data_IF_293859151106
#
_entry.id   IF_293859151106
#
_cell.length_a   1.000
_cell.length_b   1.000
_cell.length_c   1.000
_cell.angle_alpha   90.00
_cell.angle_beta   90.00
_cell.angle_gamma   90.00
#
_symmetry.space_group_name_H-M   'P 1'
#
loop_
_entity.id
_entity.type
_entity.pdbx_description
1 polymer ?
#
# COMPACT_ATOMS: atom_id res chain seq x y z
N UNK A 1 -14.76 27.15 47.56
CA UNK A 1 -16.34 26.31 47.36
C UNK A 1 -16.31 24.74 46.85
N UNK A 2 -16.19 23.61 47.12
CA UNK A 2 -15.90 22.45 46.90
C UNK A 2 -17.03 22.21 46.61
N UNK A 3 -17.55 21.46 45.28
CA UNK A 3 -18.92 20.92 45.03
C UNK A 3 -18.68 18.97 45.19
N UNK A 4 -18.96 18.18 45.88
CA UNK A 4 -18.37 17.20 46.22
C UNK A 4 -19.97 16.14 45.97
N UNK A 5 -19.73 15.42 45.07
CA UNK A 5 -20.80 14.37 44.84
C UNK A 5 -20.71 12.85 44.96
N UNK A 6 -20.93 12.13 45.35
CA UNK A 6 -20.53 10.75 46.08
C UNK A 6 -21.79 10.24 45.33
N UNK A 7 -21.31 8.99 44.43
CA UNK A 7 -21.35 7.05 44.94
C UNK A 7 -22.87 6.62 44.76
N UNK A 8 -22.42 5.53 44.21
CA UNK A 8 -23.50 4.38 43.99
C UNK A 8 -22.60 3.07 43.50
N UNK A 9 -22.19 2.19 43.86
CA UNK A 9 -21.69 1.09 43.91
C UNK A 9 -23.10 -0.54 43.41
N UNK A 10 -22.54 -1.23 42.91
CA UNK A 10 -22.89 -2.34 42.97
C UNK A 10 -23.56 -3.01 41.61
N UNK A 11 -23.52 -3.77 41.00
CA UNK A 11 -23.31 -5.46 41.03
C UNK A 11 -23.10 -5.98 40.07
N UNK A 12 -21.78 -7.45 40.55
CA UNK A 12 -21.03 -8.08 39.69
C UNK A 12 -22.10 -9.66 40.07
N UNK A 13 -22.14 -10.36 38.22
CA UNK A 13 -22.63 -12.02 38.76
C UNK A 13 -22.53 -12.59 37.25
N UNK A 14 -21.69 -13.82 37.45
CA UNK A 14 -21.53 -14.60 36.22
C UNK A 14 -22.10 -14.98 35.20
N UNK A 15 -21.37 -16.18 34.70
CA UNK A 15 -21.70 -16.92 34.02
C UNK A 15 -21.21 -17.84 32.28
N UNK A 16 -20.05 -17.86 31.58
CA UNK A 16 -19.75 -19.24 31.77
C UNK A 16 -20.18 -20.20 30.36
N UNK A 17 -19.47 -20.40 29.50
CA UNK A 17 -19.46 -21.49 29.05
C UNK A 17 -20.49 -21.40 27.41
N UNK A 18 -20.21 -22.16 26.46
CA UNK A 18 -18.79 -23.29 25.77
C UNK A 18 -18.26 -22.88 24.26
N UNK A 19 -17.30 -23.29 24.43
CA UNK A 19 -16.50 -23.52 22.93
C UNK A 19 -17.28 -24.16 22.01
N UNK A 20 -17.36 -23.63 20.98
CA UNK A 20 -17.75 -24.73 19.41
C UNK A 20 -16.86 -24.37 18.73
N UNK A 21 -16.20 -25.37 18.09
CA UNK A 21 -15.44 -24.91 16.79
C UNK A 21 -16.09 -25.62 16.08
N UNK A 22 -16.64 -24.57 14.92
CA UNK A 22 -17.57 -24.16 13.62
C UNK A 22 -16.67 -23.97 12.74
N UNK A 23 -15.91 -25.35 12.46
CA UNK A 23 -14.97 -25.56 10.59
C UNK A 23 -16.34 -25.04 9.65
N UNK A 24 -15.98 -23.56 9.34
CA UNK A 24 -16.72 -23.51 8.00
C UNK A 24 -16.23 -23.17 7.01
N UNK A 25 -15.58 -23.90 6.29
CA UNK A 25 -15.50 -23.89 4.79
C UNK A 25 -17.41 -23.33 3.92
N UNK A 26 -17.24 -22.70 3.29
CA UNK A 26 -17.72 -22.33 2.01
C UNK A 26 -17.43 -20.46 1.84
N UNK A 27 -16.99 -20.24 0.85
CA UNK A 27 -17.57 -19.52 -0.46
C UNK A 27 -18.22 -17.88 0.00
N UNK A 28 -17.82 -17.60 -0.32
CA UNK A 28 -18.00 -15.68 -0.83
C UNK A 28 -19.06 -16.16 -1.70
N UNK A 29 -20.34 -15.85 -1.26
CA UNK A 29 -21.43 -15.30 -2.40
C UNK A 29 -21.71 -13.65 -2.67
N UNK A 30 -20.99 -12.91 -3.81
CA UNK A 30 -21.46 -11.37 -4.18
C UNK A 30 -23.10 -11.62 -4.77
N UNK A 31 -23.77 -11.28 -3.37
CA UNK A 31 -24.97 -10.86 -3.92
C UNK A 31 -25.05 -9.76 -4.74
N UNK A 32 -25.84 -9.40 -6.08
CA UNK A 32 -26.38 -8.30 -6.48
C UNK A 32 -27.96 -8.56 -6.09
N UNK A 33 -28.31 -7.47 -5.61
CA UNK A 33 -29.60 -6.68 -5.68
C UNK A 33 -29.74 -6.34 -6.63
N UNK A 34 -30.60 -6.23 -7.93
CA UNK A 34 -31.51 -4.68 -8.65
C UNK A 34 -32.87 -5.94 -8.83
N UNK A 35 -33.42 -5.29 -8.65
CA UNK A 35 -35.19 -5.41 -8.85
C UNK A 35 -35.40 -5.27 -9.87
N UNK A 36 -35.71 -6.53 -10.67
CA UNK A 36 -37.13 -6.20 -12.02
C UNK A 36 -37.81 -7.48 -11.62
N UNK A 37 -38.60 -6.85 -11.48
CA UNK A 37 -40.47 -8.10 -11.96
C UNK A 37 -40.11 -8.17 -13.62
N UNK A 38 -40.74 -9.47 -13.80
CA UNK A 38 -41.23 -10.31 -14.76
C UNK A 38 -41.89 -11.47 -14.55
N UNK A 39 -43.07 -11.82 -14.39
CA UNK A 39 -43.54 -13.19 -14.29
C UNK A 39 -43.48 -14.38 -15.51
N UNK A 40 -43.17 -15.10 -15.41
CA UNK A 40 -43.96 -16.44 -16.50
C UNK A 40 -43.13 -17.86 -15.60
N UNK A 41 -44.50 -17.48 -15.23
CA UNK A 41 -44.42 -19.56 -14.70
C UNK A 41 -44.79 -20.57 -15.71
N UNK A 42 -43.93 -21.85 -15.23
CA UNK A 42 -44.65 -23.00 -16.49
C UNK A 42 -43.44 -23.95 -15.76
N UNK A 43 -44.12 -25.01 -14.73
CA UNK A 43 -43.74 -26.12 -14.52
C UNK A 43 -43.57 -27.18 -15.86
N UNK A 44 -42.44 -28.20 -15.79
CA UNK A 44 -42.35 -29.48 -16.22
C UNK A 44 -40.94 -30.26 -15.78
N UNK A 45 -40.90 -31.06 -14.29
CA UNK A 45 -39.94 -32.26 -14.19
C UNK A 45 -40.13 -32.88 -15.50
N UNK A 46 -38.63 -33.73 -15.49
CA UNK A 46 -38.57 -35.10 -15.95
C UNK A 46 -37.06 -35.28 -16.08
N UNK A 47 -36.99 -36.62 -15.93
CA UNK A 47 -35.25 -37.52 -14.97
C UNK A 47 -34.39 -37.77 -16.38
N UNK A 48 -32.98 -37.57 -15.86
CA UNK A 48 -31.96 -38.09 -16.25
C UNK A 48 -31.54 -39.07 -17.48
N UNK A 49 -31.00 -38.37 -18.24
CA UNK A 49 -29.51 -39.18 -18.52
C UNK A 49 -28.69 -38.81 -19.68
N UNK A 50 -27.51 -39.19 -19.74
CA UNK A 50 -26.14 -38.26 -19.86
C UNK A 50 -26.07 -38.46 -21.93
N UNK A 51 -25.93 -37.11 -22.21
CA UNK A 51 -24.69 -37.15 -23.54
C UNK A 51 -24.76 -35.53 -23.34
N UNK A 52 -23.44 -35.03 -23.64
CA UNK A 52 -22.58 -33.88 -23.81
C UNK A 52 -23.09 -32.91 -25.01
N UNK A 53 -23.25 -32.03 -24.45
CA UNK A 53 -23.90 -31.04 -25.65
C UNK A 53 -23.32 -29.91 -25.02
N UNK A 54 -22.06 -29.34 -25.09
CA UNK A 54 -21.71 -27.96 -25.01
C UNK A 54 -22.29 -27.09 -25.61
N UNK A 55 -23.32 -26.49 -25.32
CA UNK A 55 -23.72 -25.33 -26.04
C UNK A 55 -22.83 -24.39 -26.59
N UNK A 56 -22.74 -24.05 -28.16
CA UNK A 56 -21.56 -23.11 -28.18
C UNK A 56 -21.36 -22.16 -27.77
N UNK A 57 -20.37 -21.71 -27.16
CA UNK A 57 -20.19 -20.67 -26.36
C UNK A 57 -20.61 -19.34 -27.00
N UNK A 58 -21.97 -18.67 -26.94
CA UNK A 58 -22.55 -16.88 -27.43
C UNK A 58 -21.55 -16.20 -26.91
N UNK A 59 -20.49 -15.87 -27.98
CA UNK A 59 -19.65 -14.58 -28.03
C UNK A 59 -19.90 -13.88 -27.02
N UNK A 60 -21.68 -13.12 -27.31
CA UNK A 60 -22.06 -12.43 -26.48
C UNK A 60 -22.13 -12.28 -24.42
N UNK A 61 -21.96 -13.30 -24.01
CA UNK A 61 -22.42 -14.19 -22.94
C UNK A 61 -20.40 -14.11 -22.23
N UNK A 62 -19.74 -13.86 -22.60
CA UNK A 62 -18.24 -14.32 -22.75
C UNK A 62 -17.83 -13.11 -21.30
N UNK A 63 -17.72 -13.34 -20.46
CA UNK A 63 -17.57 -11.66 -18.92
C UNK A 63 -15.67 -11.81 -19.42
N UNK A 64 -15.38 -10.32 -19.38
CA UNK A 64 -14.28 -10.05 -19.22
C UNK A 64 -13.69 -10.80 -18.16
N UNK A 65 -11.99 -10.80 -18.32
CA UNK A 65 -11.21 -11.61 -16.98
C UNK A 65 -11.35 -10.57 -16.18
N UNK A 66 -10.80 -11.48 -14.54
CA UNK A 66 -11.05 -10.58 -13.73
C UNK A 66 -9.98 -9.61 -13.30
N UNK A 67 -8.55 -9.45 -14.14
CA UNK A 67 -7.87 -8.50 -14.17
C UNK A 67 -8.33 -7.24 -14.76
N UNK A 68 -9.02 -6.95 -16.28
CA UNK A 68 -9.66 -6.18 -16.91
C UNK A 68 -10.69 -5.62 -15.61
N UNK A 69 -11.84 -6.99 -15.49
CA UNK A 69 -12.65 -5.83 -14.29
C UNK A 69 -12.31 -4.94 -13.13
N UNK A 70 -11.21 -6.25 -12.62
CA UNK A 70 -10.57 -5.27 -10.99
C UNK A 70 -10.56 -3.33 -11.70
N UNK A 71 -9.83 -3.22 -13.00
CA UNK A 71 -9.76 -1.84 -13.36
C UNK A 71 -10.58 -0.75 -13.21
N UNK A 72 -12.17 -1.21 -13.46
CA UNK A 72 -12.93 -0.65 -13.53
C UNK A 72 -13.78 -0.74 -12.18
N UNK A 73 -13.52 -1.11 -11.02
CA UNK A 73 -14.05 -1.36 -9.36
C UNK A 73 -12.93 -0.55 -8.71
N UNK A 74 -13.35 -0.51 -7.62
CA UNK A 74 -12.21 0.11 -6.50
C UNK A 74 -11.19 -0.72 -6.46
N UNK A 75 -10.19 -0.74 -5.63
CA UNK A 75 -9.55 -1.45 -5.11
C UNK A 75 -9.85 -2.38 -3.95
N UNK A 76 -9.55 -3.39 -4.61
CA UNK A 76 -10.05 -4.62 -3.54
C UNK A 76 -8.95 -4.51 -2.55
N UNK A 77 -9.39 -4.95 -1.03
CA UNK A 77 -8.82 -4.69 -0.26
C UNK A 77 -8.65 -6.06 0.87
N UNK A 78 -7.88 -6.63 1.54
CA UNK A 78 -7.40 -7.65 2.34
C UNK A 78 -7.44 -7.07 3.67
N UNK A 79 -8.22 -8.11 4.53
CA UNK A 79 -8.20 -8.42 5.85
C UNK A 79 -6.82 -8.84 6.49
N UNK A 80 -6.94 -7.96 7.37
CA UNK A 80 -5.73 -8.28 8.44
C UNK A 80 -6.56 -9.15 9.53
N UNK A 81 -5.43 -10.03 10.03
CA UNK A 81 -5.60 -11.27 11.44
C UNK A 81 -5.58 -10.40 12.43
N UNK A 82 -3.97 -9.94 12.78
CA UNK A 82 -3.84 -9.15 13.87
C UNK A 82 -4.00 -7.55 13.99
N UNK A 83 -3.79 -6.80 12.95
CA UNK A 83 -3.72 -5.88 13.09
C UNK A 83 -2.64 -5.05 13.32
N UNK A 84 -1.01 -5.58 13.45
CA UNK A 84 -0.05 -5.16 13.76
C UNK A 84 0.53 -4.17 12.38
N UNK A 85 0.86 -2.74 12.83
CA UNK A 85 1.42 -2.20 11.52
C UNK A 85 2.77 -2.41 11.11
N UNK A 86 3.15 -2.95 10.00
CA UNK A 86 4.61 -3.68 9.29
C UNK A 86 5.29 -1.92 8.74
N UNK A 87 4.14 -1.73 7.94
CA UNK A 87 4.64 -0.30 6.74
C UNK A 87 3.80 0.66 6.40
N UNK A 88 4.33 1.92 6.78
CA UNK A 88 3.51 3.33 6.71
C UNK A 88 4.03 4.16 5.95
N UNK A 89 3.43 4.32 4.65
CA UNK A 89 3.80 5.05 3.46
C UNK A 89 3.07 6.46 3.49
N UNK A 90 3.82 7.09 3.93
CA UNK A 90 3.15 8.43 3.32
C UNK A 90 3.49 9.37 1.80
N UNK A 91 2.63 9.73 1.17
CA UNK A 91 2.36 10.10 -0.03
C UNK A 91 3.17 11.62 0.48
N UNK A 92 3.25 12.88 -0.74
CA UNK A 92 3.52 14.11 -0.58
C UNK A 92 2.99 14.68 -1.66
N UNK A 93 1.84 15.56 -2.58
CA UNK A 93 2.75 16.55 -3.35
C UNK A 93 2.04 17.52 -2.97
N UNK A 94 2.19 18.32 -4.61
CA UNK A 94 1.24 19.79 -4.40
C UNK A 94 -0.07 19.55 -5.03
N UNK A 95 -0.79 18.77 -5.71
CA UNK A 95 -1.16 18.37 -6.72
C UNK A 95 -2.26 17.09 -5.93
N UNK A 96 -3.67 17.32 -6.10
CA UNK A 96 -4.39 16.29 -5.68
C UNK A 96 -4.59 14.52 -6.74
N UNK A 97 -4.44 15.35 -7.96
CA UNK A 97 -4.70 14.28 -8.90
C UNK A 97 -3.65 13.19 -9.02
N UNK A 98 -2.25 13.54 -9.31
CA UNK A 98 -1.24 12.71 -9.24
C UNK A 98 -1.26 11.83 -7.86
N UNK A 99 -1.93 12.34 -6.49
CA UNK A 99 -1.51 11.97 -5.13
C UNK A 99 -2.68 10.81 -4.92
N UNK A 100 -4.20 10.87 -5.26
CA UNK A 100 -5.23 10.15 -5.40
C UNK A 100 -5.16 8.74 -6.53
N UNK A 101 -4.47 9.34 -7.72
CA UNK A 101 -4.15 7.95 -8.74
C UNK A 101 -2.96 7.06 -8.51
N UNK A 102 -2.21 7.50 -7.45
CA UNK A 102 -0.86 6.71 -6.76
C UNK A 102 -1.43 6.08 -6.04
N UNK A 103 -2.31 6.46 -5.38
CA UNK A 103 -2.79 6.04 -3.90
C UNK A 103 -3.83 4.90 -4.05
N UNK A 104 -4.60 4.98 -5.80
CA UNK A 104 -5.49 3.59 -5.50
C UNK A 104 -4.37 2.64 -6.56
N UNK A 105 -3.32 3.20 -7.58
CA UNK A 105 -2.33 2.38 -8.09
C UNK A 105 -1.63 1.71 -7.16
N UNK A 106 -1.12 2.46 -5.69
CA UNK A 106 -0.38 1.20 -4.32
C UNK A 106 -1.15 0.06 -3.87
N UNK A 107 -2.51 0.44 -3.73
CA UNK A 107 -3.82 -0.08 -3.36
C UNK A 107 -3.59 -1.65 -4.17
N UNK A 108 -3.63 -1.28 -5.07
CA UNK A 108 -4.03 -2.41 -6.01
C UNK A 108 -2.55 -3.12 -6.16
N UNK A 109 -1.43 -2.81 -6.10
CA UNK A 109 -0.01 -3.44 -6.04
C UNK A 109 -0.32 -4.27 -4.57
N UNK A 110 -0.61 -3.90 -3.75
CA UNK A 110 -0.74 -4.40 -2.25
C UNK A 110 -1.67 -5.40 -2.65
N UNK A 111 -2.51 -5.22 -3.20
CA UNK A 111 -3.95 -6.51 -3.42
C UNK A 111 -2.91 -7.53 -4.07
N UNK A 112 -2.42 -7.37 -5.11
CA UNK A 112 -1.85 -8.51 -5.45
C UNK A 112 -0.76 -9.29 -4.24
N UNK A 113 -0.39 -8.23 -4.20
CA UNK A 113 1.39 -9.14 -3.22
C UNK A 113 0.54 -9.34 -1.78
N UNK A 114 -0.82 -9.49 -1.48
CA UNK A 114 -1.46 -10.14 -0.29
C UNK A 114 -1.12 -9.35 0.92
N UNK A 115 -0.61 -7.84 0.63
CA UNK A 115 -0.69 -7.44 1.75
C UNK A 115 -1.93 -6.65 2.54
N UNK A 116 -2.58 -6.70 3.32
CA UNK A 116 -3.56 -6.26 3.90
C UNK A 116 -3.38 -4.27 4.37
N UNK A 117 -3.47 -3.70 3.03
CA UNK A 117 -3.78 -2.45 2.95
C UNK A 117 -4.44 -1.58 3.10
N UNK A 118 -4.71 -0.83 4.69
CA UNK A 118 -5.40 0.49 4.95
C UNK A 118 -5.15 1.17 4.08
N UNK A 119 -6.52 1.97 3.39
CA UNK A 119 -6.60 3.13 2.42
C UNK A 119 -6.11 4.23 2.99
N UNK A 120 -5.98 5.36 1.49
CA UNK A 120 -4.98 6.17 1.73
C UNK A 120 -5.95 7.37 2.85
N UNK A 121 -5.19 7.44 4.16
CA UNK A 121 -5.78 8.02 4.90
C UNK A 121 -5.19 9.97 4.79
N UNK A 122 -6.22 10.49 4.58
CA UNK A 122 -5.83 12.18 4.23
C UNK A 122 -5.41 12.40 5.75
N UNK A 123 -4.06 12.99 5.75
CA UNK A 123 -3.54 13.74 6.52
C UNK A 123 -3.26 15.07 6.44
N UNK A 124 -3.66 15.86 7.54
CA UNK A 124 -3.93 17.27 7.44
C UNK A 124 -2.40 17.95 6.31
N UNK A 125 -3.05 19.31 5.74
CA UNK A 125 -2.14 19.43 4.97
C UNK A 125 -1.37 20.44 5.82
N UNK A 126 -0.63 20.40 4.64
CA UNK A 126 0.58 21.71 5.02
C UNK A 126 0.58 22.94 4.43
N UNK A 127 0.07 24.20 5.12
CA UNK A 127 0.45 25.45 4.12
C UNK A 127 1.37 26.18 4.53
N UNK A 128 2.24 26.32 3.93
CA UNK A 128 3.44 27.90 3.82
C UNK A 128 3.03 28.90 3.54
N UNK A 129 3.02 29.81 3.75
CA UNK A 129 2.77 31.23 3.10
C UNK A 129 3.86 31.87 3.00
N UNK A 130 3.85 32.97 1.96
CA UNK A 130 5.33 34.14 2.23
C UNK A 130 4.33 35.30 1.55
N UNK A 131 4.52 36.87 2.45
CA UNK A 131 4.18 37.95 1.25
C UNK A 131 5.53 38.75 0.59
N UNK A 132 5.68 38.91 -0.51
CA UNK A 132 6.39 39.84 -1.17
C UNK A 132 5.73 40.76 -1.60
N UNK A 133 6.77 41.51 -2.16
CA UNK A 133 6.52 42.88 -2.16
C UNK A 133 5.78 42.77 -4.10
N UNK A 134 5.06 43.03 -4.31
CA UNK A 134 4.24 43.25 -5.80
C UNK A 134 6.28 43.45 -7.02
N UNK A 135 6.28 44.41 -6.82
CA UNK A 135 7.40 45.74 -7.54
C UNK A 135 8.85 45.18 -6.64
N UNK A 136 10.32 45.42 -7.31
CA UNK A 136 11.45 44.91 -6.84
C UNK A 136 11.80 46.30 -6.15
N UNK A 137 11.32 47.52 -6.28
CA UNK A 137 11.82 48.84 -5.82
C UNK A 137 10.38 49.38 -4.63
N UNK A 138 10.96 50.56 -4.55
CA UNK A 138 10.24 51.15 -3.80
C UNK A 138 8.39 51.08 -2.98
N UNK A 139 8.07 50.13 -3.86
CA UNK A 139 6.37 50.13 -3.52
C UNK A 139 5.86 49.18 -2.50
N UNK A 140 6.55 48.92 -1.36
CA UNK A 140 6.55 48.05 0.14
C UNK A 140 4.71 47.91 0.05
N UNK A 141 3.89 49.10 -0.04
CA UNK A 141 2.57 49.11 0.42
C UNK A 141 1.78 47.82 -0.61
N UNK A 142 2.26 47.61 -1.65
CA UNK A 142 1.76 46.68 -3.04
C UNK A 142 2.40 45.53 -2.25
N UNK A 143 1.52 44.71 -1.81
CA UNK A 143 1.92 43.22 -1.18
C UNK A 143 1.31 42.06 -1.93
N UNK A 144 2.05 41.14 -2.00
CA UNK A 144 1.01 39.77 -2.76
C UNK A 144 1.66 38.56 -1.67
N UNK A 145 0.27 37.63 -1.82
CA UNK A 145 0.82 36.61 -0.64
C UNK A 145 0.58 35.61 -1.62
N UNK A 146 1.25 34.44 -1.40
CA UNK A 146 1.83 33.12 -2.30
C UNK A 146 1.32 32.39 -0.84
N UNK A 147 1.23 30.92 -1.75
CA UNK A 147 1.10 29.91 -0.51
C UNK A 147 1.36 28.38 -1.20
N UNK A 148 2.51 27.23 -0.59
CA UNK A 148 2.68 26.32 -0.73
C UNK A 148 1.87 25.46 -0.35
N UNK A 149 0.64 24.90 -0.59
CA UNK A 149 0.08 23.61 -0.19
C UNK A 149 0.60 22.70 -0.52
N UNK A 150 0.94 21.66 1.08
CA UNK A 150 1.44 20.45 0.53
C UNK A 150 -0.06 19.48 1.14
N UNK A 151 -0.06 18.54 0.36
CA UNK A 151 -1.29 17.58 0.33
C UNK A 151 -0.65 16.50 0.61
N UNK A 152 -1.07 15.64 1.79
CA UNK A 152 -0.13 14.26 2.39
C UNK A 152 -1.36 13.29 2.32
N UNK A 153 -1.39 11.73 1.97
CA UNK A 153 -2.25 10.98 2.34
C UNK A 153 -0.93 9.76 2.44
N UNK A 154 -1.70 8.68 3.53
CA UNK A 154 -1.01 8.01 4.43
C UNK A 154 -1.43 6.80 4.16
N UNK A 155 -0.93 5.53 3.51
CA UNK A 155 -1.26 4.24 3.52
C UNK A 155 -0.52 3.52 4.31
N UNK A 156 -1.36 2.55 5.63
CA UNK A 156 -0.58 1.48 5.92
C UNK A 156 -0.89 0.29 6.04
N UNK A 157 0.25 -0.19 5.50
CA UNK A 157 -0.07 -2.13 5.91
C UNK A 157 0.47 -2.43 7.14
N UNK A 158 -0.69 -3.40 7.26
CA UNK A 158 -0.72 -4.52 8.49
C UNK A 158 -0.36 -5.77 8.07
N UNK A 159 0.34 -6.57 9.25
CA UNK A 159 0.16 -8.27 8.84
C UNK A 159 1.17 -8.44 7.69
N UNK A 160 2.13 -7.54 6.99
CA UNK A 160 3.46 -7.98 6.08
C UNK A 160 4.19 -8.37 6.25
N UNK A 161 4.74 -9.49 5.63
CA UNK A 161 5.83 -9.86 5.19
C UNK A 161 6.93 -8.94 5.12
N UNK A 162 7.85 -8.18 5.75
CA UNK A 162 8.92 -7.72 5.50
C UNK A 162 9.54 -7.77 4.10
N UNK A 163 9.78 -9.06 3.26
CA UNK A 163 10.44 -9.25 2.40
C UNK A 163 9.21 -8.68 1.24
N UNK A 164 8.02 -9.45 1.61
CA UNK A 164 6.90 -8.40 0.60
C UNK A 164 6.80 -7.36 0.48
N UNK A 165 6.77 -6.75 2.08
CA UNK A 165 6.84 -4.82 1.90
C UNK A 165 7.87 -4.09 1.09
N UNK A 166 8.98 -4.90 0.77
CA UNK A 166 10.08 -5.02 0.11
C UNK A 166 10.04 -4.45 -1.04
N UNK A 167 9.68 -5.47 -1.61
CA UNK A 167 8.94 -6.19 -2.89
C UNK A 167 7.93 -4.92 -3.68
N UNK A 168 7.03 -4.36 -2.88
CA UNK A 168 6.00 -3.41 -2.77
C UNK A 168 6.45 -2.35 -3.61
N UNK A 169 7.26 -2.30 -2.18
CA UNK A 169 8.11 -0.77 -2.04
C UNK A 169 8.85 -0.26 -3.13
N UNK A 170 9.77 -1.39 -3.68
CA UNK A 170 10.34 -1.76 -5.22
C UNK A 170 10.09 -1.02 -6.40
N UNK A 171 8.99 -2.02 -6.12
CA UNK A 171 7.74 -1.48 -7.42
C UNK A 171 7.10 -0.17 -7.36
N UNK A 172 6.83 0.54 -6.47
CA UNK A 172 6.38 1.61 -6.48
C UNK A 172 7.26 2.19 -6.39
N UNK A 173 8.46 2.55 -6.52
CA UNK A 173 9.91 3.37 -6.86
C UNK A 173 10.18 3.02 -8.20
N UNK A 174 9.80 2.13 -8.54
CA UNK A 174 9.91 1.78 -10.16
C UNK A 174 8.67 2.84 -11.08
N UNK A 175 7.84 2.49 -10.31
CA UNK A 175 6.87 3.05 -11.22
C UNK A 175 6.22 4.18 -10.53
N UNK A 176 6.84 5.31 -9.80
CA UNK A 176 6.79 6.04 -9.34
C UNK A 176 6.37 7.02 -10.47
N UNK A 177 4.45 8.33 -9.99
CA UNK A 177 4.23 9.40 -10.42
C UNK A 177 4.87 10.54 -10.36
N UNK A 178 5.01 11.56 -11.23
CA UNK A 178 5.38 12.71 -11.18
C UNK A 178 4.66 13.24 -9.91
N UNK A 179 5.72 14.09 -9.44
CA UNK A 179 5.15 15.37 -8.36
C UNK A 179 4.86 14.37 -7.25
N UNK A 180 4.51 13.40 -7.25
CA UNK A 180 4.53 12.75 -6.05
C UNK A 180 5.87 12.01 -5.10
N UNK A 181 5.96 12.49 -3.92
CA UNK A 181 7.14 12.34 -2.87
C UNK A 181 7.06 11.30 -1.89
N UNK A 182 7.22 10.26 -1.59
CA UNK A 182 7.27 9.38 -0.78
C UNK A 182 7.70 9.00 0.45
N UNK A 183 7.71 8.47 1.17
CA UNK A 183 8.18 8.40 2.51
C UNK A 183 8.10 7.00 3.62
N UNK A 184 8.81 5.88 3.34
CA UNK A 184 7.90 5.09 3.90
C UNK A 184 8.37 4.63 5.04
N UNK A 185 8.56 4.15 6.41
CA UNK A 185 8.71 3.92 7.94
C UNK A 185 8.49 2.27 7.97
N UNK A 186 9.44 1.28 7.67
CA UNK A 186 9.07 -0.04 7.80
C UNK A 186 8.95 -0.88 9.17
N UNK A 187 9.04 -1.11 9.53
CA UNK A 187 9.37 -2.10 11.22
C UNK A 187 9.21 -3.74 10.70
N UNK A 188 10.13 -4.30 11.49
CA UNK A 188 10.93 -5.44 11.57
C UNK A 188 10.95 -5.90 12.75
N UNK A 189 10.40 -7.17 13.18
CA UNK A 189 11.00 -7.67 14.42
C UNK A 189 11.98 -8.46 14.30
N UNK A 190 12.80 -7.89 15.52
CA UNK A 190 13.89 -8.68 16.05
C UNK A 190 13.63 -9.23 17.27
N UNK A 191 14.95 -10.45 17.66
CA UNK A 191 14.91 -10.92 18.70
C UNK A 191 16.17 -10.12 20.01
N UNK A 192 15.46 -9.47 21.01
CA UNK A 192 16.49 -8.41 21.74
C UNK A 192 17.63 -9.15 22.05
N UNK A 193 18.63 -8.58 21.89
CA UNK A 193 20.21 -8.99 21.66
C UNK A 193 20.93 -9.14 20.77
N UNK A 194 19.76 -9.62 19.34
CA UNK A 194 20.69 -9.83 18.30
C UNK A 194 20.87 -8.39 17.15
N UNK A 195 21.91 -8.11 16.88
CA UNK A 195 22.24 -7.08 16.02
C UNK A 195 21.92 -7.25 14.63
N UNK A 196 20.74 -6.57 14.22
CA UNK A 196 20.10 -7.12 12.89
C UNK A 196 20.85 -6.57 11.71
N UNK A 197 21.91 -5.88 12.20
CA UNK A 197 23.02 -5.56 10.89
C UNK A 197 24.30 -6.31 10.72
N UNK A 198 24.43 -7.71 11.36
CA UNK A 198 25.30 -8.75 11.47
C UNK A 198 24.97 -9.91 11.22
N UNK A 199 23.66 -10.09 11.09
CA UNK A 199 23.19 -11.52 10.69
C UNK A 199 22.54 -11.27 8.97
N UNK A 200 22.62 -10.37 7.93
CA UNK A 200 22.33 -9.94 6.99
C UNK A 200 23.61 -10.56 5.70
N UNK A 201 24.43 -11.00 6.44
CA UNK A 201 25.60 -10.28 5.45
C UNK A 201 26.09 -11.61 4.46
N UNK A 202 25.99 -13.51 4.46
CA UNK A 202 26.00 -13.77 3.54
C UNK A 202 25.29 -15.09 3.35
N UNK A 203 25.01 -15.74 3.54
CA UNK A 203 23.70 -17.18 4.03
C UNK A 203 22.57 -16.39 3.29
N UNK A 204 21.86 -15.76 3.75
CA UNK A 204 20.27 -14.88 2.73
C UNK A 204 20.50 -14.56 1.77
N UNK A 205 21.83 -13.77 1.23
CA UNK A 205 22.16 -13.32 -0.08
C UNK A 205 22.08 -14.14 -1.26
N UNK A 206 22.76 -15.67 -0.76
CA UNK A 206 23.03 -16.93 -1.72
C UNK A 206 21.65 -17.31 -1.85
N UNK A 207 20.96 -17.03 -1.07
CA UNK A 207 19.65 -18.14 -1.26
C UNK A 207 18.74 -17.48 -2.01
N UNK A 208 18.22 -16.25 -1.91
CA UNK A 208 17.83 -15.15 -2.91
C UNK A 208 18.81 -14.96 -3.99
N UNK A 209 19.53 -15.31 -4.40
CA UNK A 209 20.20 -15.04 -6.05
C UNK A 209 19.78 -16.58 -6.29
N UNK A 210 19.43 -17.57 -5.67
CA UNK A 210 19.07 -18.96 -6.75
C UNK A 210 17.62 -18.39 -7.02
N UNK A 211 16.89 -17.88 -5.97
CA UNK A 211 15.70 -17.62 -6.54
C UNK A 211 15.21 -16.47 -7.58
N UNK A 212 16.42 -15.52 -7.51
CA UNK A 212 15.98 -15.05 -8.47
C UNK A 212 16.76 -14.74 -10.32
N UNK A 213 17.41 -16.11 -10.04
CA UNK A 213 17.85 -16.53 -11.06
C UNK A 213 17.01 -16.94 -11.98
N UNK A 214 15.74 -17.95 -11.02
CA UNK A 214 14.83 -18.98 -11.76
C UNK A 214 14.04 -17.92 -12.48
N UNK A 215 13.59 -16.38 -11.97
CA UNK A 215 13.15 -15.45 -12.06
C UNK A 215 13.31 -14.70 -13.63
N UNK A 216 13.43 -15.70 -14.65
CA UNK A 216 13.74 -15.45 -16.23
C UNK A 216 13.81 -14.13 -16.87
N UNK A 217 12.74 -13.04 -16.22
CA UNK A 217 12.07 -11.99 -16.93
C UNK A 217 13.03 -10.66 -16.15
N UNK A 218 13.65 -10.74 -14.95
CA UNK A 218 14.65 -9.54 -14.78
C UNK A 218 15.53 -9.37 -15.35
N UNK A 219 15.54 -8.32 -16.67
CA UNK A 219 17.53 -8.17 -16.82
C UNK A 219 18.27 -8.05 -15.37
N UNK A 220 19.07 -8.79 -15.57
CA UNK A 220 20.05 -8.88 -14.91
C UNK A 220 20.46 -7.95 -13.74
N UNK A 221 19.89 -8.02 -12.19
CA UNK A 221 20.08 -6.90 -10.92
C UNK A 221 21.73 -6.89 -11.46
N UNK A 222 22.06 -5.79 -12.13
CA UNK A 222 23.63 -5.74 -11.96
C UNK A 222 24.79 -6.19 -11.00
N UNK A 223 25.45 -6.98 -11.52
CA UNK A 223 26.69 -7.50 -10.34
C UNK A 223 26.40 -6.57 -9.35
N UNK A 224 26.72 -7.12 -7.98
CA UNK A 224 27.03 -6.72 -6.88
C UNK A 224 28.20 -5.73 -6.83
N UNK A 225 29.36 -5.73 -7.80
CA UNK A 225 30.62 -4.82 -8.45
C UNK A 225 30.48 -3.60 -9.21
N UNK A 226 29.18 -3.95 -9.67
CA UNK A 226 27.91 -2.39 -10.28
C UNK A 226 27.70 -2.17 -9.90
N UNK A 227 27.01 -2.51 -8.14
CA UNK A 227 25.92 -1.44 -7.29
C UNK A 227 27.35 -0.85 -6.56
N UNK A 228 28.37 -1.84 -6.30
CA UNK A 228 29.84 -1.11 -5.35
C UNK A 228 30.28 0.43 -6.27
N UNK A 229 30.56 -0.14 -7.34
CA UNK A 229 31.17 1.09 -8.52
C UNK A 229 29.90 2.16 -8.74
N UNK A 230 28.48 1.91 -8.25
CA UNK A 230 27.58 2.84 -8.32
C UNK A 230 27.46 4.09 -7.22
N UNK A 231 27.64 3.05 -6.26
CA UNK A 231 27.84 3.66 -4.65
C UNK A 231 29.27 4.46 -4.15
N UNK A 232 29.97 4.10 -4.87
CA UNK A 232 31.12 4.70 -5.14
C UNK A 232 31.22 6.02 -6.00
N UNK A 233 30.13 5.73 -6.97
CA UNK A 233 30.27 6.81 -7.88
C UNK A 233 30.29 8.23 -6.95
N UNK A 234 30.98 9.22 -7.46
CA UNK A 234 31.09 10.53 -7.39
C UNK A 234 29.61 11.41 -7.17
N UNK A 235 28.41 11.01 -8.21
CA UNK A 235 27.04 11.62 -8.00
C UNK A 235 26.15 10.85 -6.69
N UNK A 236 26.28 9.73 -6.24
CA UNK A 236 25.81 9.63 -5.45
C UNK A 236 26.39 9.77 -4.38
N UNK A 237 27.57 9.64 -4.20
CA UNK A 237 28.19 10.58 -2.61
C UNK A 237 27.49 12.13 -2.85
N UNK A 238 27.93 13.00 -3.52
CA UNK A 238 27.29 14.11 -3.40
C UNK A 238 25.74 14.42 -2.66
N UNK A 239 25.00 13.39 -4.07
CA UNK A 239 23.73 13.29 -3.10
C UNK A 239 23.52 12.95 -2.19
N UNK A 240 24.23 12.24 -1.53
CA UNK A 240 24.21 11.87 0.51
C UNK A 240 24.95 12.58 0.94
N UNK A 241 25.33 13.43 0.68
CA UNK A 241 26.13 14.65 1.42
C UNK A 241 27.41 14.01 2.27
N UNK A 242 27.80 13.29 1.70
CA UNK A 242 28.78 12.23 2.10
C UNK A 242 29.91 12.56 1.69
N UNK A 243 30.14 14.29 1.44
CA UNK A 243 31.55 14.51 1.24
C UNK A 243 32.14 15.26 1.76
N UNK A 244 33.44 15.63 2.43
CA UNK A 244 34.43 16.13 2.71
C UNK A 244 34.70 17.54 1.49
N UNK A 245 34.92 18.09 1.25
CA UNK A 245 35.50 19.24 0.43
C UNK A 245 36.88 19.07 0.37
N UNK A 246 37.44 18.82 -0.93
CA UNK A 246 38.77 18.50 -0.95
C UNK A 246 39.73 19.98 -0.29
N UNK A 247 40.86 19.11 0.41
CA UNK A 247 41.63 20.62 0.61
C UNK A 247 41.94 21.68 -0.69
N UNK A 248 41.85 22.99 -0.65
CA UNK A 248 42.54 23.53 -1.69
C UNK A 248 44.00 23.08 -1.93
N UNK A 249 44.54 22.87 -2.57
CA UNK A 249 46.03 22.67 -2.54
C UNK A 249 46.52 24.29 -3.10
N UNK A 250 47.61 24.62 -1.74
CA UNK A 250 47.97 25.50 -1.71
C UNK A 250 49.28 25.67 -2.56
#
# INVERSE_FOLDING_TARGET
>A
MPGSFSRSKASAIPASLPLTLARTSRRTFASITLDHDLKYNSQSRSSTSTSSLAKPIQIDQVRQPRSLQALHLKPLKREAEFGIPSCDLQLRSFSVQPLEFFSDFALRAAYYLGLPAYGPIPLPRITERWTVPKSHFIFKKAQENFERVTLRRMIQIRDGNPETVQLWLAYLRRHQFYGVGMKANVWEFSQPGLDPSQNVRDEQLDQLGDVWSQLGQIGDLGSPEKVEDLLNSRRFKDAAGLRQPLATNK
#
